data_IF_449802481406
#
_entry.id   IF_449802481406
#
_cell.length_a   1.000
_cell.length_b   1.000
_cell.length_c   1.000
_cell.angle_alpha   90.00
_cell.angle_beta   90.00
_cell.angle_gamma   90.00
#
_symmetry.space_group_name_H-M   'P 1'
#
loop_
_entity.id
_entity.type
_entity.pdbx_description
1 polymer ?
#
# COMPACT_ATOMS: atom_id res chain seq x y z
N UNK A 1 17.14 -5.75 -9.42
CA UNK A 1 15.62 -4.64 -7.93
C UNK A 1 16.96 -3.55 -7.49
N UNK A 2 16.96 -2.51 -7.19
CA UNK A 2 18.29 -2.25 -6.33
C UNK A 2 17.65 -1.26 -5.11
N UNK A 3 18.61 -1.42 -4.06
CA UNK A 3 18.27 -0.90 -2.76
C UNK A 3 19.04 0.38 -2.53
N UNK A 4 18.38 1.11 -2.67
CA UNK A 4 19.82 2.31 -2.34
C UNK A 4 19.01 3.20 -1.25
N UNK A 5 20.24 3.32 -0.63
CA UNK A 5 20.09 4.62 0.52
C UNK A 5 21.00 6.15 0.02
N UNK A 6 20.43 6.67 -0.25
CA UNK A 6 20.74 7.92 -0.79
C UNK A 6 21.70 8.92 0.33
N UNK A 7 21.51 8.71 1.73
CA UNK A 7 22.18 9.69 3.12
C UNK A 7 23.09 8.71 3.52
N UNK A 8 23.92 7.33 2.83
CA UNK A 8 24.92 6.41 3.30
C UNK A 8 25.50 6.57 1.97
N UNK A 9 24.64 7.14 0.59
CA UNK A 9 25.41 6.42 -0.84
C UNK A 9 25.14 5.38 -1.20
N UNK A 10 24.76 4.18 -0.73
CA UNK A 10 24.85 3.13 -0.66
C UNK A 10 23.94 2.31 -1.82
N UNK A 11 24.35 1.76 -2.96
CA UNK A 11 23.59 0.71 -3.32
C UNK A 11 23.40 -0.87 -3.52
N UNK A 12 22.41 -1.55 -3.17
CA UNK A 12 22.42 -3.11 -2.72
C UNK A 12 22.10 -3.46 -4.07
N UNK A 13 22.58 -3.94 -4.97
CA UNK A 13 21.44 -4.86 -6.11
C UNK A 13 21.13 -5.96 -5.77
N UNK A 14 19.57 -6.07 -5.75
CA UNK A 14 18.89 -7.34 -5.42
C UNK A 14 18.76 -8.86 -6.14
N UNK A 15 19.33 -9.63 -6.10
CA UNK A 15 19.47 -10.94 -6.93
C UNK A 15 17.38 -10.95 -7.63
N UNK A 16 17.75 -11.84 -8.40
CA UNK A 16 16.12 -12.00 -9.45
C UNK A 16 15.58 -12.92 -8.11
N UNK A 17 14.12 -12.56 -8.21
CA UNK A 17 13.22 -12.97 -7.48
C UNK A 17 13.04 -14.34 -7.84
N UNK A 18 11.98 -15.63 -7.48
CA UNK A 18 11.67 -16.78 -7.54
C UNK A 18 10.76 -16.81 -8.60
N UNK A 19 9.21 -15.92 -8.35
CA UNK A 19 8.77 -15.21 -9.23
C UNK A 19 9.30 -14.75 -10.72
N UNK A 20 9.12 -15.31 -12.10
CA UNK A 20 9.92 -14.77 -13.16
C UNK A 20 8.66 -14.88 -14.44
N UNK A 21 8.81 -14.16 -15.49
CA UNK A 21 7.60 -14.35 -16.31
C UNK A 21 7.89 -15.49 -17.63
N UNK A 22 9.18 -16.12 -17.67
CA UNK A 22 9.61 -17.20 -17.95
C UNK A 22 8.70 -18.05 -17.07
N UNK A 23 8.84 -18.09 -15.65
CA UNK A 23 8.55 -19.18 -14.73
C UNK A 23 6.54 -19.54 -14.60
N UNK A 24 6.56 -18.22 -14.62
CA UNK A 24 4.73 -18.23 -14.36
C UNK A 24 3.40 -17.38 -15.15
N UNK A 25 4.27 -17.06 -16.25
CA UNK A 25 3.77 -16.10 -17.29
C UNK A 25 3.75 -14.64 -16.84
N UNK A 26 2.28 -13.76 -17.18
CA UNK A 26 2.36 -12.55 -17.16
C UNK A 26 1.64 -12.57 -15.43
N UNK A 27 2.09 -11.42 -15.11
CA UNK A 27 1.72 -10.58 -13.95
C UNK A 27 2.17 -9.45 -13.65
N UNK A 28 1.38 -8.97 -12.58
CA UNK A 28 1.19 -7.48 -11.82
C UNK A 28 2.19 -7.58 -10.77
N UNK A 29 2.47 -6.86 -10.01
CA UNK A 29 3.40 -6.61 -9.06
C UNK A 29 3.21 -5.54 -8.17
N UNK A 30 2.77 -5.68 -6.70
CA UNK A 30 3.41 -4.56 -5.80
C UNK A 30 4.35 -4.79 -4.84
N UNK A 31 5.53 -3.52 -4.65
CA UNK A 31 6.52 -3.64 -3.65
C UNK A 31 6.15 -2.89 -2.14
N UNK A 32 6.64 -3.84 -1.48
CA UNK A 32 6.83 -3.26 0.38
C UNK A 32 8.30 -2.90 0.49
N UNK A 33 8.91 -2.47 1.20
CA UNK A 33 9.54 -2.00 1.98
C UNK A 33 9.44 -1.36 2.85
N UNK A 34 10.51 -1.76 4.48
CA UNK A 34 10.43 -1.70 5.82
C UNK A 34 11.64 -2.09 6.58
N UNK A 35 11.88 -1.97 7.66
CA UNK A 35 12.32 -2.16 8.26
C UNK A 35 12.05 -3.12 9.90
N UNK A 36 12.48 -4.37 9.61
CA UNK A 36 12.14 -4.91 10.80
C UNK A 36 13.09 -4.87 12.05
N UNK A 37 12.46 -4.27 13.05
CA UNK A 37 13.23 -3.98 14.43
C UNK A 37 13.72 -5.25 14.69
N UNK A 38 13.28 -6.34 15.08
CA UNK A 38 13.49 -7.44 15.77
C UNK A 38 14.65 -8.39 15.16
N UNK A 39 14.58 -8.29 13.82
CA UNK A 39 16.12 -8.67 13.71
C UNK A 39 16.76 -7.63 13.22
N UNK A 40 16.18 -6.40 13.17
CA UNK A 40 17.32 -5.96 12.90
C UNK A 40 17.59 -5.43 11.07
N UNK A 41 17.43 -5.78 10.50
CA UNK A 41 17.31 -6.16 8.86
C UNK A 41 16.14 -5.10 8.22
N UNK A 42 16.41 -4.89 6.85
CA UNK A 42 15.82 -4.34 6.20
C UNK A 42 15.08 -5.38 4.63
N UNK A 43 14.11 -5.33 4.81
CA UNK A 43 13.64 -6.55 4.16
C UNK A 43 12.28 -5.88 2.99
N UNK A 44 12.44 -6.09 1.71
CA UNK A 44 11.14 -5.76 0.66
C UNK A 44 10.42 -7.16 0.53
N UNK A 45 8.98 -7.01 0.55
CA UNK A 45 8.01 -7.80 0.07
C UNK A 45 7.60 -7.85 -1.03
N UNK A 46 7.27 -8.47 -1.76
CA UNK A 46 6.86 -8.45 -3.16
C UNK A 46 5.59 -9.48 -3.37
N UNK A 47 4.59 -8.68 -3.77
CA UNK A 47 3.40 -9.43 -3.91
C UNK A 47 3.12 -9.48 -5.18
N UNK A 48 3.02 -10.52 -5.82
CA UNK A 48 2.82 -11.01 -7.27
C UNK A 48 1.14 -11.46 -7.21
N UNK A 49 0.55 -10.67 -8.26
CA UNK A 49 -1.05 -11.11 -8.89
C UNK A 49 -0.57 -12.01 -10.45
N UNK A 50 -1.09 -13.22 -10.38
CA UNK A 50 -1.00 -14.34 -11.92
C UNK A 50 -2.22 -13.31 -12.52
N UNK A 51 -2.25 -13.73 -13.56
CA UNK A 51 -3.27 -13.25 -14.45
C UNK A 51 -4.91 -13.90 -14.14
N UNK A 52 -4.86 -15.25 -13.31
CA UNK A 52 -5.98 -15.55 -12.48
C UNK A 52 -6.07 -15.23 -11.51
N UNK A 53 -7.15 -14.58 -11.27
CA UNK A 53 -7.29 -13.28 -9.98
C UNK A 53 -7.96 -14.68 -8.95
N UNK A 54 -8.66 -15.73 -9.33
CA UNK A 54 -8.82 -16.86 -8.15
C UNK A 54 -7.96 -17.31 -7.14
N UNK A 55 -6.44 -17.03 -7.86
CA UNK A 55 -5.19 -17.79 -7.44
C UNK A 55 -4.91 -16.63 -6.06
N UNK A 56 -4.80 -16.98 -5.18
CA UNK A 56 -4.42 -15.81 -4.20
C UNK A 56 -2.57 -15.68 -4.49
N UNK A 57 -2.31 -14.63 -4.20
CA UNK A 57 -0.95 -13.96 -4.55
C UNK A 57 0.29 -14.73 -4.08
N UNK A 58 1.22 -14.67 -5.23
CA UNK A 58 2.89 -15.64 -4.67
C UNK A 58 3.30 -13.85 -3.95
N UNK A 59 3.97 -14.82 -3.06
CA UNK A 59 4.18 -13.17 -1.99
C UNK A 59 5.76 -14.04 -1.42
N UNK A 60 6.69 -12.86 -1.73
CA UNK A 60 8.17 -13.13 -1.71
C UNK A 60 8.78 -12.54 -0.79
N UNK A 61 9.53 -12.22 0.29
CA UNK A 61 10.36 -11.62 1.19
C UNK A 61 12.02 -11.45 0.95
N UNK A 62 12.38 -10.27 0.55
CA UNK A 62 13.89 -10.56 0.50
C UNK A 62 14.20 -9.92 1.81
N UNK A 63 15.30 -10.23 2.20
CA UNK A 63 15.99 -9.89 3.37
C UNK A 63 17.76 -9.34 2.92
N UNK A 64 17.99 -8.12 3.78
CA UNK A 64 18.90 -7.76 3.40
C UNK A 64 20.03 -8.28 3.74
N UNK A 65 20.07 -8.98 5.50
CA UNK A 65 21.42 -9.69 5.64
C UNK A 65 21.70 -11.08 5.34
N UNK A 66 20.52 -11.72 4.80
CA UNK A 66 20.92 -13.04 3.83
C UNK A 66 21.05 -12.88 2.80
N UNK A 67 20.49 -11.44 1.97
CA UNK A 67 20.54 -11.63 0.73
C UNK A 67 20.11 -12.49 -0.36
N UNK A 68 18.80 -13.24 0.27
CA UNK A 68 17.78 -14.11 -0.47
C UNK A 68 16.44 -13.47 -0.54
N UNK A 69 15.88 -14.11 -1.50
CA UNK A 69 14.22 -14.44 -1.50
C UNK A 69 13.96 -15.44 -0.68
N UNK A 70 12.65 -15.45 0.27
CA UNK A 70 11.67 -16.50 0.78
C UNK A 70 9.81 -16.13 0.61
N UNK A 71 10.01 -17.36 -0.36
CA UNK A 71 8.89 -17.45 -0.12
C UNK A 71 7.63 -17.50 1.00
N UNK A 72 6.62 -17.06 1.16
CA UNK A 72 5.60 -16.53 2.11
C UNK A 72 4.08 -16.91 1.71
N UNK A 73 4.21 -17.58 0.94
CA UNK A 73 2.83 -17.18 -0.14
C UNK A 73 1.91 -18.20 0.55
N UNK A 74 2.19 -19.09 1.57
CA UNK A 74 1.12 -19.58 2.73
C UNK A 74 0.35 -18.56 3.63
N UNK A 75 0.89 -17.73 3.66
CA UNK A 75 0.51 -16.65 5.07
C UNK A 75 -0.33 -15.74 3.94
N UNK A 76 -0.12 -15.83 2.94
CA UNK A 76 -1.32 -14.18 1.68
C UNK A 76 -2.76 -14.40 1.59
N UNK A 77 -3.00 -13.06 1.79
CA UNK A 77 -4.27 -13.23 1.98
C UNK A 77 -4.78 -13.10 0.12
N UNK A 78 -6.46 -13.51 0.39
CA UNK A 78 -6.95 -13.52 -1.13
C UNK A 78 -7.63 -11.97 -1.17
N UNK A 79 -6.58 -11.22 -1.64
CA UNK A 79 -6.79 -9.67 -1.78
C UNK A 79 -6.45 -9.43 -2.78
N UNK A 80 -6.54 -8.37 -3.59
CA UNK A 80 -5.93 -7.87 -5.00
C UNK A 80 -5.40 -6.29 -4.23
N UNK A 81 -3.96 -6.24 -4.63
CA UNK A 81 -3.36 -5.05 -3.95
C UNK A 81 -3.29 -4.41 -4.94
N UNK A 82 -3.67 -3.06 -5.03
CA UNK A 82 -3.24 -2.02 -5.75
C UNK A 82 -2.15 -1.77 -6.64
N UNK A 83 -1.34 -2.28 -7.58
CA UNK A 83 0.08 -2.47 -8.15
C UNK A 83 0.28 -0.95 -8.68
N UNK A 84 -0.53 -0.23 -8.62
CA UNK A 84 0.27 1.12 -9.24
C UNK A 84 0.15 2.45 -8.28
N UNK A 85 -0.58 1.87 -6.84
CA UNK A 85 -0.39 2.78 -5.53
C UNK A 85 0.79 2.40 -4.57
N UNK A 86 1.58 3.78 -4.27
CA UNK A 86 2.52 3.60 -3.38
C UNK A 86 2.33 2.61 -1.54
N UNK A 87 3.32 1.98 -1.53
CA UNK A 87 2.88 1.58 -0.05
C UNK A 87 2.94 2.74 1.23
N UNK A 88 2.24 2.23 1.99
CA UNK A 88 2.90 3.67 3.52
C UNK A 88 3.75 2.27 4.68
N UNK A 89 4.53 3.20 4.71
CA UNK A 89 5.16 2.09 5.95
C UNK A 89 5.36 2.90 7.53
N UNK A 90 4.70 2.43 8.27
CA UNK A 90 3.98 2.97 9.52
C UNK A 90 4.17 1.72 10.73
N UNK A 91 4.38 1.90 11.88
CA UNK A 91 4.61 0.92 12.87
C UNK A 91 5.04 -0.26 12.64
N UNK A 92 6.57 -0.37 11.96
CA UNK A 92 6.69 -1.73 11.79
C UNK A 92 6.07 -2.47 10.50
N UNK A 93 5.34 -2.02 10.04
CA UNK A 93 4.37 -2.78 9.07
C UNK A 93 4.33 -1.61 7.63
N UNK A 94 4.22 -2.51 6.29
CA UNK A 94 4.01 -2.11 5.28
C UNK A 94 2.34 -2.14 4.38
N UNK A 95 1.93 -1.36 4.19
CA UNK A 95 0.40 -1.24 4.28
C UNK A 95 0.19 -0.35 2.92
N UNK A 96 -0.56 -1.58 1.92
CA UNK A 96 -1.48 -0.96 0.96
C UNK A 96 -2.80 -0.76 0.16
N UNK A 97 -3.29 -0.04 -0.44
CA UNK A 97 -4.82 -0.38 -1.00
C UNK A 97 -4.88 -1.56 -1.68
N UNK A 98 -6.42 -2.26 -1.49
CA UNK A 98 -6.52 -3.38 -1.77
C UNK A 98 -7.85 -3.53 -1.67
N UNK A 99 -8.33 -4.24 -2.39
CA UNK A 99 -9.71 -4.41 -3.03
C UNK A 99 -10.42 -6.34 -3.39
N UNK A 100 -11.37 -6.20 -2.87
CA UNK A 100 -12.03 -8.07 -3.29
C UNK A 100 -13.31 -8.07 -3.82
N UNK A 101 -13.88 -8.69 -4.61
CA UNK A 101 -15.13 -9.00 -4.94
C UNK A 101 -15.84 -9.09 -4.36
N UNK A 102 -17.24 -8.45 -4.37
CA UNK A 102 -18.64 -8.70 -3.50
C UNK A 102 -19.92 -8.89 -3.87
N UNK A 103 -19.26 -9.19 -5.32
CA UNK A 103 -20.84 -9.45 -6.09
C UNK A 103 -20.50 -9.28 -7.91
N UNK A 104 -21.93 -9.16 -8.59
CA UNK A 104 -21.48 -9.31 -9.73
C UNK A 104 -21.01 -7.22 -9.85
N UNK A 105 -19.81 -7.12 -10.40
CA UNK A 105 -19.54 -5.42 -10.27
C UNK A 105 -19.98 -4.58 -8.98
N UNK A 106 -19.24 -5.41 -8.02
CA UNK A 106 -19.09 -4.81 -6.30
C UNK A 106 -18.00 -5.37 -5.89
N UNK A 107 -17.44 -4.18 -5.17
CA UNK A 107 -15.88 -4.46 -4.50
C UNK A 107 -15.94 -3.66 -3.54
N UNK A 108 -15.49 -4.35 -2.29
CA UNK A 108 -14.82 -3.72 -0.79
C UNK A 108 -13.43 -3.56 -0.98
N UNK A 109 -12.92 -1.77 -0.50
CA UNK A 109 -11.94 -1.29 -0.48
C UNK A 109 -11.61 -1.83 0.59
N UNK A 110 -10.26 -1.84 1.32
CA UNK A 110 -9.69 -2.27 2.48
C UNK A 110 -8.37 -2.01 2.31
N UNK A 111 -7.47 -1.76 3.49
CA UNK A 111 -6.05 -1.66 3.79
C UNK A 111 -5.61 -2.92 3.75
N UNK A 112 -4.49 -3.73 3.49
CA UNK A 112 -3.77 -4.51 3.71
C UNK A 112 -2.66 -4.59 4.02
N UNK A 113 -1.90 -5.02 5.39
CA UNK A 113 -0.95 -4.50 5.94
C UNK A 113 0.31 -6.35 6.26
N UNK A 114 1.96 -5.97 5.88
CA UNK A 114 2.14 -6.32 6.55
C UNK A 114 3.45 -6.60 7.71
N UNK A 115 2.93 -7.13 8.51
CA UNK A 115 4.23 -6.84 9.39
C UNK A 115 5.58 -7.22 9.52
N UNK A 116 6.69 -6.64 9.65
CA UNK A 116 7.81 -7.05 8.90
C UNK A 116 8.61 -8.11 9.72
N UNK A 117 7.89 -7.73 10.92
CA UNK A 117 8.71 -8.97 12.13
C UNK A 117 8.04 -9.95 12.42
N UNK A 118 6.57 -9.94 12.09
CA UNK A 118 6.19 -11.74 12.29
C UNK A 118 5.66 -11.77 10.81
N UNK A 119 6.27 -11.47 10.07
CA UNK A 119 6.17 -11.69 8.38
C UNK A 119 4.14 -12.45 7.90
N UNK A 120 3.54 -11.72 8.55
CA UNK A 120 1.84 -11.97 8.34
C UNK A 120 1.39 -10.66 8.05
N UNK A 121 0.07 -11.01 7.51
CA UNK A 121 -0.91 -9.78 6.45
C UNK A 121 -1.79 -9.57 7.73
N UNK A 122 -2.39 -8.72 7.79
CA UNK A 122 -3.54 -8.23 8.73
C UNK A 122 -4.44 -7.55 7.18
N UNK A 123 -5.77 -7.11 7.95
CA UNK A 123 -6.49 -6.62 7.02
C UNK A 123 -7.20 -5.28 8.28
N UNK A 124 -7.05 -4.02 8.11
CA UNK A 124 -7.20 -2.48 8.33
C UNK A 124 -8.40 -1.57 7.75
N UNK A 125 -9.57 -1.36 7.88
CA UNK A 125 -10.91 -0.84 7.62
C UNK A 125 -10.50 0.40 6.90
N UNK A 126 -10.97 0.83 5.78
CA UNK A 126 -10.38 2.42 5.15
C UNK A 126 -12.02 2.97 5.80
N UNK A 127 -12.03 4.09 5.64
CA UNK A 127 -13.10 5.40 5.80
C UNK A 127 -14.51 4.79 5.23
N UNK A 128 -15.16 4.66 5.88
CA UNK A 128 -17.09 4.34 5.04
C UNK A 128 -17.19 5.17 3.59
N UNK A 129 -16.57 6.19 3.66
CA UNK A 129 -17.00 6.84 2.25
C UNK A 129 -15.76 6.35 0.77
N UNK A 130 -14.98 5.64 1.24
CA UNK A 130 -14.52 4.78 0.10
C UNK A 130 -14.38 3.42 0.19
N UNK A 131 -15.58 2.74 0.75
CA UNK A 131 -15.58 1.42 1.44
C UNK A 131 -15.99 0.53 0.22
N UNK A 132 -17.49 0.89 0.14
CA UNK A 132 -18.19 0.79 -1.67
C UNK A 132 -17.72 1.49 -3.03
N UNK A 133 -16.62 1.60 -3.62
CA UNK A 133 -17.02 1.87 -4.90
C UNK A 133 -16.42 1.19 -5.83
N UNK A 134 -16.31 1.84 -7.39
CA UNK A 134 -16.50 1.02 -8.70
C UNK A 134 -15.22 0.16 -8.95
N UNK A 135 -14.42 -0.28 -8.17
CA UNK A 135 -13.16 -1.02 -8.36
C UNK A 135 -12.00 0.02 -8.59
N UNK A 136 -12.14 1.16 -8.56
CA UNK A 136 -11.38 2.19 -9.78
C UNK A 136 -10.91 2.99 -8.32
N UNK A 137 -9.64 2.30 -7.62
CA UNK A 137 -9.03 3.05 -6.23
C UNK A 137 -8.03 4.30 -7.10
N UNK A 138 -8.19 4.36 -8.69
CA UNK A 138 -7.14 5.68 -9.09
C UNK A 138 -7.90 6.94 -8.08
N UNK A 139 -6.40 7.70 -8.04
CA UNK A 139 -6.41 9.20 -7.57
C UNK A 139 -6.91 8.66 -6.05
N UNK A 140 -6.31 7.67 -5.67
CA UNK A 140 -6.33 7.28 -4.22
C UNK A 140 -4.68 7.16 -3.43
N UNK A 141 -4.30 7.76 -2.38
CA UNK A 141 -3.28 7.73 -2.21
C UNK A 141 -3.18 7.20 -0.61
N UNK A 142 -2.13 6.09 -0.38
CA UNK A 142 -2.44 5.83 1.24
C UNK A 142 -0.51 6.24 1.37
N UNK A 143 -0.73 6.99 2.11
CA UNK A 143 0.57 7.91 2.69
C UNK A 143 0.73 7.64 4.70
N UNK A 144 1.74 7.52 4.87
CA UNK A 144 2.38 7.33 6.25
C UNK A 144 2.06 8.81 6.60
N UNK A 145 1.68 9.14 7.92
CA UNK A 145 1.44 10.58 8.48
C UNK A 145 1.34 10.57 10.26
N UNK A 146 2.47 11.30 10.03
CA UNK A 146 2.92 10.77 12.08
C UNK A 146 2.82 9.56 12.11
N UNK A 147 2.22 9.08 13.12
CA UNK A 147 2.68 7.96 13.91
C UNK A 147 1.23 6.98 13.61
N UNK A 148 0.49 7.22 12.39
CA UNK A 148 -0.17 6.69 11.80
C UNK A 148 -0.67 6.53 10.01
N UNK A 149 -1.92 6.62 9.58
CA UNK A 149 -1.98 6.47 8.06
C UNK A 149 -3.23 7.64 7.46
N UNK A 150 -2.52 8.21 6.69
CA UNK A 150 -3.69 9.39 5.94
C UNK A 150 -4.22 8.10 4.92
N UNK A 151 -5.39 8.55 4.46
CA UNK A 151 -5.70 8.66 2.93
C UNK A 151 -6.12 9.73 2.06
N UNK A 152 -5.66 10.19 1.15
CA UNK A 152 -5.96 11.23 0.12
C UNK A 152 -6.66 10.40 -0.78
N UNK A 153 -7.68 11.37 -1.51
CA UNK A 153 -8.66 11.03 -2.16
C UNK A 153 -9.09 11.87 -3.24
N UNK A 154 -8.60 12.13 -4.23
CA UNK A 154 -8.80 13.51 -5.71
C UNK A 154 -10.06 12.63 -6.30
N UNK A 155 -11.09 13.55 -6.68
CA UNK A 155 -11.99 13.66 -7.17
C UNK A 155 -11.69 14.68 -8.47
N UNK A 156 -10.92 14.10 -9.52
CA UNK A 156 -10.67 15.04 -10.60
C UNK A 156 -11.53 15.91 -11.86
N UNK A 157 -12.72 14.44 -11.35
CA UNK A 157 -13.70 15.11 -12.81
C UNK A 157 -14.96 14.79 -12.00
N UNK A 158 -15.94 15.51 -13.37
CA UNK A 158 -17.56 15.98 -12.23
C UNK A 158 -17.42 17.05 -11.76
N UNK A 159 -18.91 17.36 -11.31
CA UNK A 159 -19.51 18.78 -11.01
C UNK A 159 -18.79 19.46 -9.79
N UNK A 160 -18.05 18.47 -8.77
CA UNK A 160 -17.83 18.64 -7.19
C UNK A 160 -16.43 18.10 -7.79
N UNK A 161 -14.96 18.63 -8.74
CA UNK A 161 -13.92 18.52 -8.23
C UNK A 161 -13.65 18.95 -6.94
N UNK A 162 -12.83 17.78 -6.31
CA UNK A 162 -12.47 18.01 -4.82
C UNK A 162 -11.16 17.13 -4.59
N UNK A 163 -10.43 16.86 -3.42
CA UNK A 163 -9.32 16.28 -2.70
C UNK A 163 -10.32 16.41 -1.61
N UNK A 164 -10.24 14.94 -0.94
CA UNK A 164 -10.43 14.70 0.54
C UNK A 164 -9.19 14.32 1.26
N UNK A 165 -8.77 14.20 2.34
CA UNK A 165 -7.75 14.35 3.14
C UNK A 165 -8.57 13.43 4.46
N UNK A 166 -8.57 11.93 4.87
CA UNK A 166 -8.63 11.36 5.89
C UNK A 166 -7.56 10.67 6.72
N UNK A 167 -7.70 10.69 8.21
CA UNK A 167 -6.40 10.52 8.91
C UNK A 167 -7.18 9.64 9.94
N UNK A 168 -6.43 8.55 10.13
CA UNK A 168 -6.72 7.47 11.46
C UNK A 168 -6.22 8.11 12.56
N UNK A 169 -6.61 8.80 13.33
CA UNK A 169 -5.99 9.01 14.74
C UNK A 169 -5.81 8.32 15.39
N UNK A 170 -6.47 7.22 15.53
CA UNK A 170 -5.47 5.60 16.36
C UNK A 170 -5.48 4.62 15.31
N UNK A 171 -4.28 4.12 15.40
CA UNK A 171 -3.90 3.42 14.71
C UNK A 171 -4.09 2.26 14.54
N UNK A 172 -5.03 1.50 13.77
CA UNK A 172 -5.58 -0.17 13.81
C UNK A 172 -7.24 0.38 14.41
N UNK A 173 -7.78 1.70 14.75
CA UNK A 173 -8.76 1.54 15.18
C UNK A 173 -10.00 2.34 14.09
N UNK A 174 -11.06 1.37 13.44
CA UNK A 174 -11.93 2.03 12.36
C UNK A 174 -12.60 2.73 12.93
N UNK A 175 -13.16 3.23 14.19
CA UNK A 175 -14.13 4.30 14.35
C UNK A 175 -12.84 5.64 14.52
N UNK A 176 -11.50 5.48 14.88
CA UNK A 176 -10.49 6.79 14.45
C UNK A 176 -10.54 7.72 13.24
N UNK A 177 -11.29 6.72 12.19
CA UNK A 177 -10.85 7.60 10.66
C UNK A 177 -12.15 8.63 10.47
N UNK A 178 -11.43 9.72 10.71
CA UNK A 178 -11.91 11.11 10.71
C UNK A 178 -11.27 12.13 9.12
N UNK A 179 -12.68 13.15 8.43
CA UNK A 179 -12.10 13.77 7.31
C UNK A 179 -11.43 15.18 7.98
N UNK A 180 -10.04 14.93 7.91
CA UNK A 180 -9.28 16.16 8.49
C UNK A 180 -9.47 17.58 7.34
N UNK A 181 -9.55 17.21 5.78
CA UNK A 181 -9.45 18.38 5.24
C UNK A 181 -10.57 17.90 3.91
N UNK A 182 -11.38 18.91 3.04
CA UNK A 182 -11.64 18.66 1.83
C UNK A 182 -11.02 20.26 1.05
N UNK A 183 -10.49 19.71 -0.40
CA UNK A 183 -9.84 20.85 -0.87
C UNK A 183 -11.09 21.14 -1.70
N UNK A 184 -11.79 21.92 -2.62
CA UNK A 184 -12.14 22.50 -3.95
C UNK A 184 -11.09 22.70 -5.04
N UNK A 185 -11.17 22.00 -5.51
CA UNK A 185 -10.51 21.65 -7.43
C UNK A 185 -11.53 22.58 -8.49
N UNK A 186 -11.94 23.16 -8.27
CA UNK A 186 -13.50 23.56 -9.18
C UNK A 186 -12.58 24.93 -9.90
N UNK A 187 -11.59 25.61 -9.19
CA UNK A 187 -10.70 26.55 -9.27
C UNK A 187 -8.93 26.06 -10.22
N UNK A 188 -9.07 24.92 -10.07
CA UNK A 188 -7.78 24.51 -10.68
C UNK A 188 -6.92 24.21 -9.53
N UNK A 189 -5.66 23.67 -9.29
CA UNK A 189 -4.48 23.08 -8.93
C UNK A 189 -3.53 23.85 -9.20
N UNK A 190 -3.52 24.80 -8.81
CA UNK A 190 -2.34 25.99 -9.86
C UNK A 190 -0.73 25.53 -8.86
N UNK A 191 -0.49 25.66 -7.60
CA UNK A 191 0.45 25.14 -6.62
C UNK A 191 0.16 24.37 -5.30
N UNK A 192 0.63 23.01 -5.42
CA UNK A 192 0.82 23.13 -3.52
C UNK A 192 2.01 23.00 -2.83
N UNK A 193 2.44 23.54 -2.49
CA UNK A 193 4.28 24.04 -1.76
C UNK A 193 3.86 23.22 -0.48
N UNK A 194 3.01 22.71 0.25
CA UNK A 194 3.45 21.65 1.70
C UNK A 194 1.81 22.50 2.28
N UNK A 195 2.00 21.94 3.52
CA UNK A 195 1.18 22.03 4.56
C UNK A 195 1.97 22.20 5.85
N UNK A 196 1.50 23.38 6.79
CA UNK A 196 2.39 24.30 7.66
C UNK A 196 1.11 24.05 8.91
N UNK A 197 1.05 23.66 9.78
CA UNK A 197 -0.25 24.25 10.79
C UNK A 197 0.73 25.12 11.74
N UNK A 198 -0.04 25.76 11.41
CA UNK A 198 0.40 26.95 13.30
C UNK A 198 -0.16 27.01 14.21
N UNK A 199 0.59 26.77 15.34
CA UNK A 199 -0.20 26.78 16.46
C UNK A 199 -0.46 27.87 17.42
#
# INVERSE_FOLDING_TARGET
>A
MYLWNPCIRKVVVIPGPNVTLHSHGSFMHALGFGFDSVSNDFKVVRIVHLENVEVPPEVEVYTLKSGCWKNVSDKALHYMVDVHLRQAYVNGAAHWLAYTPTGENDFRNLIVLFDMSREVFREMPVPESVYCMDGSMTETSLVAFRESISLIKLWAYGDDPHCTVWVMKDYGVAESWSKQFRFDLSGGLKHAFGFEKKW
#
